data_IF_847223361561
#
_entry.id   IF_847223361561
#
_cell.length_a   1.000
_cell.length_b   1.000
_cell.length_c   1.000
_cell.angle_alpha   90.00
_cell.angle_beta   90.00
_cell.angle_gamma   90.00
#
_symmetry.space_group_name_H-M   'P 1'
#
loop_
_entity.id
_entity.type
_entity.pdbx_description
1 polymer ?
#
# COMPACT_ATOMS: atom_id res chain seq x y z
N UNK A 1 26.38 -11.46 13.13
CA UNK A 1 25.34 -11.95 12.54
C UNK A 1 23.85 -10.65 13.26
N UNK A 2 23.98 -9.49 13.05
CA UNK A 2 23.05 -9.17 13.68
C UNK A 2 22.72 -7.74 12.49
N UNK A 3 23.64 -7.98 11.49
CA UNK A 3 23.08 -6.64 10.24
C UNK A 3 22.53 -7.16 9.33
N UNK A 4 22.28 -8.45 9.18
CA UNK A 4 21.42 -8.71 7.87
C UNK A 4 19.40 -8.49 8.60
N UNK A 5 19.34 -8.24 9.85
CA UNK A 5 17.70 -8.24 10.97
C UNK A 5 17.55 -6.76 10.30
N UNK A 6 18.27 -5.85 9.74
CA UNK A 6 18.00 -4.26 9.40
C UNK A 6 17.69 -4.47 8.46
N UNK A 7 18.18 -5.22 7.06
CA UNK A 7 17.80 -5.25 5.58
C UNK A 7 16.00 -5.94 5.97
N UNK A 8 15.64 -6.85 6.56
CA UNK A 8 14.47 -7.20 6.25
C UNK A 8 13.33 -6.18 7.43
N UNK A 9 14.00 -5.18 7.74
CA UNK A 9 12.70 -4.40 8.48
C UNK A 9 11.95 -3.33 7.41
N UNK A 10 12.37 -3.38 6.24
CA UNK A 10 11.86 -2.07 4.75
C UNK A 10 11.12 -2.62 3.93
N UNK A 11 11.01 -3.83 3.44
CA UNK A 11 10.25 -4.13 2.97
C UNK A 11 8.80 -4.70 3.37
N UNK A 12 8.31 -3.56 3.86
CA UNK A 12 6.35 -3.20 4.31
C UNK A 12 6.49 -3.22 2.73
N UNK A 13 6.25 -4.44 1.63
CA UNK A 13 5.62 -4.24 0.25
C UNK A 13 3.96 -4.00 0.87
N UNK A 14 3.88 -3.10 0.21
CA UNK A 14 2.28 -2.71 0.60
C UNK A 14 1.60 -3.81 -0.60
N UNK A 15 1.81 -5.26 -0.33
CA UNK A 15 0.83 -6.58 -0.41
C UNK A 15 -0.50 -6.52 0.36
N UNK A 16 -1.15 -5.81 0.65
CA UNK A 16 -2.01 -5.59 1.93
C UNK A 16 -2.76 -4.29 2.08
N UNK A 17 -2.68 -2.94 0.76
CA UNK A 17 -3.92 -1.71 0.34
C UNK A 17 -4.52 -1.48 -0.36
N UNK A 18 -4.85 -2.96 -1.31
CA UNK A 18 -5.93 -3.07 -2.35
C UNK A 18 -7.49 -2.94 -1.80
N UNK A 19 -7.45 -2.21 -0.81
CA UNK A 19 -9.01 -2.02 0.13
C UNK A 19 -9.34 -0.18 -0.49
N UNK A 20 -8.37 0.32 -0.62
CA UNK A 20 -8.53 1.71 -0.33
C UNK A 20 -7.71 2.85 -1.33
N UNK A 21 -7.07 1.92 -2.68
CA UNK A 21 -6.66 2.28 -3.80
C UNK A 21 -7.35 3.01 -4.60
N UNK A 22 -8.83 3.20 -4.45
CA UNK A 22 -9.66 3.77 -5.28
C UNK A 22 -9.99 4.83 -4.59
N UNK A 23 -8.73 6.19 -4.04
CA UNK A 23 -9.58 7.22 -3.24
C UNK A 23 -9.04 8.50 -3.68
N UNK A 24 -7.92 8.13 -4.89
CA UNK A 24 -6.88 9.23 -4.83
C UNK A 24 -7.62 9.97 -6.38
N UNK A 25 -8.12 9.21 -7.36
CA UNK A 25 -8.86 10.25 -8.21
C UNK A 25 -10.26 11.31 -7.57
N UNK A 26 -10.67 10.52 -6.89
CA UNK A 26 -12.18 11.37 -6.49
C UNK A 26 -11.82 12.25 -5.37
N UNK A 27 -10.61 12.09 -4.47
CA UNK A 27 -10.50 13.39 -4.05
C UNK A 27 -9.79 14.57 -4.43
N UNK A 28 -8.60 14.03 -5.13
CA UNK A 28 -7.99 15.12 -6.30
C UNK A 28 -8.74 16.05 -7.28
N UNK A 29 -9.97 15.29 -7.64
CA UNK A 29 -11.10 16.01 -8.40
C UNK A 29 -11.99 17.42 -7.75
N UNK A 30 -12.02 16.56 -6.46
CA UNK A 30 -13.05 17.44 -5.47
C UNK A 30 -11.97 18.54 -4.97
N UNK A 31 -10.56 18.34 -4.75
CA UNK A 31 -10.11 19.73 -4.25
C UNK A 31 -9.53 20.32 -5.22
N UNK A 32 -9.56 20.43 -6.99
CA UNK A 32 -9.43 21.66 -7.95
C UNK A 32 -10.64 22.29 -7.82
N UNK A 33 -11.63 22.18 -7.45
CA UNK A 33 -12.90 22.90 -7.34
C UNK A 33 -13.53 23.95 -5.87
N UNK A 34 -13.20 23.48 -5.17
CA UNK A 34 -13.35 23.97 -3.80
C UNK A 34 -12.47 24.50 -3.46
N UNK A 35 -11.87 25.84 -4.07
CA UNK A 35 -11.16 26.44 -3.28
C UNK A 35 -11.32 26.60 -1.29
N UNK A 36 -9.76 26.79 -0.56
CA UNK A 36 -10.07 27.22 0.84
C UNK A 36 -11.02 27.03 1.35
N UNK A 37 -12.30 26.29 1.67
CA UNK A 37 -13.32 25.92 2.51
C UNK A 37 -13.16 24.92 3.52
N UNK A 38 -13.35 24.94 4.48
CA UNK A 38 -13.36 23.83 5.68
C UNK A 38 -14.20 22.89 5.15
N UNK A 39 -13.44 21.89 4.97
CA UNK A 39 -13.99 20.29 5.15
C UNK A 39 -15.59 20.14 5.44
N UNK A 40 -16.17 19.36 4.55
CA UNK A 40 -17.78 19.58 4.77
C UNK A 40 -18.02 18.04 6.10
N UNK A 41 -19.05 18.68 6.40
CA UNK A 41 -19.00 17.16 7.54
C UNK A 41 -19.05 15.84 7.54
N UNK A 42 -19.23 15.75 5.77
CA UNK A 42 -18.81 14.12 5.51
C UNK A 42 -17.37 14.35 5.03
N UNK A 43 -16.46 15.25 4.92
CA UNK A 43 -15.26 15.31 4.89
C UNK A 43 -14.70 14.65 5.57
N UNK A 44 -15.33 15.67 7.06
CA UNK A 44 -14.47 15.25 8.32
C UNK A 44 -15.01 14.32 8.90
N UNK A 45 -16.26 13.37 8.80
CA UNK A 45 -16.72 11.98 8.98
C UNK A 45 -15.88 11.27 8.53
N UNK A 46 -15.45 11.15 6.96
CA UNK A 46 -14.72 10.62 6.53
C UNK A 46 -13.03 10.70 6.92
N UNK A 47 -12.71 11.59 7.10
CA UNK A 47 -11.32 11.28 7.67
C UNK A 47 -11.31 11.01 9.08
N UNK A 48 -12.11 11.07 9.64
CA UNK A 48 -11.95 10.62 11.43
C UNK A 48 -11.78 9.15 11.32
N UNK A 49 -12.99 8.21 10.43
CA UNK A 49 -13.07 6.91 10.27
C UNK A 49 -12.09 6.57 9.85
N UNK A 50 -11.22 6.85 8.85
CA UNK A 50 -10.31 6.80 8.03
C UNK A 50 -9.13 5.97 9.04
N UNK A 51 -8.74 7.23 10.09
CA UNK A 51 -7.73 7.78 10.74
C UNK A 51 -8.36 6.45 12.05
N UNK A 52 -9.46 6.31 12.66
CA UNK A 52 -9.72 4.81 13.04
C UNK A 52 -9.03 3.63 13.18
N UNK A 53 -9.47 3.45 11.73
CA UNK A 53 -9.46 2.40 10.84
C UNK A 53 -7.84 2.04 10.52
N UNK A 54 -6.90 2.98 10.15
CA UNK A 54 -5.91 2.95 10.14
C UNK A 54 -4.76 2.42 11.43
N UNK A 55 -5.80 2.99 12.66
CA UNK A 55 -5.03 2.86 14.03
C UNK A 55 -5.87 1.52 14.40
N UNK A 56 -6.36 0.91 14.15
CA UNK A 56 -7.10 -0.58 14.03
C UNK A 56 -6.06 -1.24 12.78
N UNK A 57 -6.06 -1.36 11.95
CA UNK A 57 -4.75 -1.99 11.41
C UNK A 57 -3.52 -2.47 11.77
N UNK A 58 -3.36 -1.15 12.49
CA UNK A 58 -1.80 -0.59 12.88
C UNK A 58 -1.54 -1.75 14.24
N UNK A 59 -2.52 -1.72 15.11
CA UNK A 59 -2.70 -2.27 16.54
C UNK A 59 -2.88 -3.99 16.03
N UNK A 60 -3.86 -3.78 15.23
CA UNK A 60 -3.59 -5.38 14.55
C UNK A 60 -2.18 -6.24 14.47
N UNK A 61 -1.42 -5.69 13.35
CA UNK A 61 -0.08 -5.87 13.15
C UNK A 61 0.67 -6.19 14.58
N UNK A 62 0.70 -4.59 15.00
CA UNK A 62 1.42 -4.53 16.17
C UNK A 62 1.52 -6.07 17.53
N UNK A 63 -0.04 -6.11 17.92
CA UNK A 63 -0.09 -7.02 18.93
C UNK A 63 -0.34 -8.41 18.15
N UNK A 64 -0.48 -8.56 16.58
CA UNK A 64 -0.50 -10.03 16.41
C UNK A 64 0.76 -10.84 15.75
N UNK A 65 1.69 -11.44 16.47
CA UNK A 65 2.57 -11.95 15.65
C UNK A 65 2.29 -12.99 14.94
N UNK A 66 0.89 -13.11 14.63
CA UNK A 66 0.85 -14.45 13.42
C UNK A 66 0.46 -13.67 12.09
N UNK A 67 0.27 -12.33 12.37
CA UNK A 67 -0.24 -11.18 11.24
C UNK A 67 0.97 -11.21 10.47
N UNK A 68 1.96 -10.79 11.32
CA UNK A 68 3.41 -10.61 10.76
C UNK A 68 4.37 -11.92 10.16
N UNK A 69 4.47 -12.80 10.43
CA UNK A 69 4.48 -13.88 10.53
C UNK A 69 4.06 -13.96 8.49
N UNK A 70 2.50 -13.91 8.99
CA UNK A 70 1.88 -14.22 7.30
C UNK A 70 2.31 -13.00 6.32
N UNK A 71 2.38 -11.93 6.63
CA UNK A 71 2.94 -10.76 5.68
C UNK A 71 4.83 -11.22 5.33
N UNK A 72 5.52 -11.56 6.40
CA UNK A 72 6.48 -12.20 6.03
C UNK A 72 6.56 -13.63 4.69
N UNK A 73 5.78 -14.13 5.27
CA UNK A 73 5.33 -15.34 4.13
C UNK A 73 4.81 -15.07 3.05
N UNK A 74 4.01 -14.29 2.98
CA UNK A 74 3.52 -13.57 1.61
C UNK A 74 4.06 -12.83 0.70
N UNK A 75 5.49 -11.77 1.50
CA UNK A 75 6.38 -11.21 0.82
C UNK A 75 7.50 -12.12 0.20
N UNK A 76 7.93 -13.39 0.77
CA UNK A 76 8.65 -14.26 0.20
C UNK A 76 8.25 -15.14 -0.66
N UNK A 77 6.64 -15.53 -0.74
CA UNK A 77 6.06 -16.03 -1.68
C UNK A 77 5.79 -15.54 -2.66
N UNK A 78 5.22 -14.02 -2.92
CA UNK A 78 5.68 -13.26 -4.01
C UNK A 78 6.79 -13.39 -4.64
N UNK A 79 7.83 -12.95 -4.22
CA UNK A 79 9.10 -12.93 -4.09
C UNK A 79 9.43 -14.18 -5.17
N UNK A 80 9.16 -15.20 -4.44
CA UNK A 80 9.69 -16.99 -5.64
C UNK A 80 9.22 -16.48 -6.74
N UNK A 81 7.75 -16.29 -6.72
CA UNK A 81 6.67 -16.78 -7.74
C UNK A 81 7.05 -15.51 -9.19
N UNK A 82 7.64 -14.38 -8.55
CA UNK A 82 8.00 -13.87 -9.40
C UNK A 82 9.40 -14.22 -10.27
N UNK A 83 10.34 -14.62 -9.22
CA UNK A 83 11.09 -15.20 -9.70
C UNK A 83 10.84 -16.59 -10.50
N UNK A 84 10.20 -17.27 -10.28
CA UNK A 84 9.53 -18.06 -11.17
C UNK A 84 8.69 -18.07 -12.93
N UNK A 85 8.17 -16.73 -12.68
CA UNK A 85 8.07 -16.12 -14.27
C UNK A 85 8.76 -15.33 -14.54
N UNK A 86 10.29 -15.63 -14.14
CA UNK A 86 11.13 -15.36 -15.04
C UNK A 86 11.62 -13.75 -14.75
N UNK A 87 11.41 -13.16 -13.30
CA UNK A 87 12.01 -11.64 -13.00
C UNK A 87 13.14 -12.02 -12.09
N UNK A 88 13.56 -10.83 -11.88
CA UNK A 88 14.42 -10.39 -10.57
C UNK A 88 14.05 -9.63 -9.81
N UNK A 89 13.01 -9.66 -8.84
CA UNK A 89 12.70 -8.68 -8.10
C UNK A 89 13.63 -8.32 -6.98
N UNK A 90 14.30 -8.74 -6.91
CA UNK A 90 15.36 -7.88 -5.97
C UNK A 90 16.78 -6.84 -6.78
N UNK A 91 16.94 -7.11 -8.17
CA UNK A 91 17.50 -6.11 -9.09
C UNK A 91 16.87 -5.35 -9.04
N UNK A 92 15.30 -5.35 -9.77
CA UNK A 92 14.40 -4.21 -9.49
C UNK A 92 13.78 -3.26 -8.46
N UNK A 93 13.86 -3.96 -7.50
CA UNK A 93 14.19 -3.32 -5.70
C UNK A 93 15.13 -2.50 -6.04
N UNK A 94 15.94 -2.46 -6.12
CA UNK A 94 17.52 -2.16 -6.21
C UNK A 94 17.35 -1.10 -6.72
N UNK A 95 17.20 -0.97 -7.63
CA UNK A 95 16.96 -0.09 -8.80
C UNK A 95 16.00 1.22 -7.87
N UNK A 96 15.21 0.76 -8.05
CA UNK A 96 14.14 1.64 -7.46
C UNK A 96 14.09 2.57 -6.04
N UNK A 97 14.90 2.01 -5.17
CA UNK A 97 15.29 1.91 -3.94
C UNK A 97 15.85 2.87 -4.17
N UNK A 98 17.37 2.51 -5.09
CA UNK A 98 18.90 4.07 -5.01
C UNK A 98 18.05 5.06 -6.03
N UNK A 99 16.98 4.69 -7.07
CA UNK A 99 16.80 6.14 -7.62
C UNK A 99 15.74 6.66 -6.71
N UNK A 100 15.01 5.90 -5.38
CA UNK A 100 14.34 6.93 -4.40
C UNK A 100 15.33 7.29 -3.66
N UNK A 101 16.47 6.99 -2.74
CA UNK A 101 17.27 7.74 -2.06
C UNK A 101 18.01 8.79 -3.26
N UNK A 102 18.52 8.63 -4.01
CA UNK A 102 18.81 10.04 -5.01
C UNK A 102 17.99 10.98 -4.54
N UNK A 103 16.71 10.70 -5.50
CA UNK A 103 16.18 11.75 -5.18
C UNK A 103 15.72 12.30 -3.82
N UNK A 104 15.80 12.14 -3.25
CA UNK A 104 15.59 12.94 -1.51
C UNK A 104 16.68 13.73 -1.03
N UNK A 105 17.93 13.66 -2.03
CA UNK A 105 19.11 14.65 -1.60
C UNK A 105 18.68 16.00 -2.12
N UNK A 106 18.73 16.31 -1.31
CA UNK A 106 17.76 17.92 -0.84
C UNK A 106 18.84 18.78 -1.72
N UNK A 107 20.29 18.48 -2.07
CA UNK A 107 21.19 19.19 -2.91
C UNK A 107 20.93 19.72 -4.41
N UNK A 108 19.32 18.46 -4.44
CA UNK A 108 19.22 18.19 -6.22
C UNK A 108 18.43 19.33 -6.61
N UNK A 109 18.43 19.96 -7.57
CA UNK A 109 17.25 20.28 -8.10
C UNK A 109 16.30 19.72 -8.79
N UNK A 110 15.07 20.26 -8.75
CA UNK A 110 14.00 19.79 -9.21
C UNK A 110 14.05 18.86 -10.57
N UNK A 111 14.87 19.64 -11.98
CA UNK A 111 15.26 19.05 -13.17
C UNK A 111 15.86 17.62 -12.48
N UNK A 112 16.76 17.85 -11.74
CA UNK A 112 17.92 16.52 -11.78
C UNK A 112 17.12 15.22 -11.13
N UNK A 113 16.14 15.72 -10.21
CA UNK A 113 15.70 14.67 -9.52
C UNK A 113 14.21 13.91 -10.40
N UNK A 114 13.98 14.88 -11.54
CA UNK A 114 13.12 14.39 -12.96
C UNK A 114 14.08 13.80 -14.01
N UNK A 115 15.27 14.11 -13.91
CA UNK A 115 16.01 13.12 -14.73
C UNK A 115 16.76 11.49 -14.27
N UNK A 116 16.79 11.74 -13.26
CA UNK A 116 16.53 10.50 -11.95
C UNK A 116 15.47 9.56 -12.31
N UNK A 117 14.32 10.01 -12.40
CA UNK A 117 13.03 9.08 -12.12
C UNK A 117 12.68 9.26 -13.56
N UNK A 118 13.16 10.06 -14.51
CA UNK A 118 13.18 9.66 -16.19
C UNK A 118 14.23 8.79 -16.78
N UNK A 119 14.86 8.08 -15.95
CA UNK A 119 15.90 7.55 -16.48
C UNK A 119 15.70 6.46 -16.98
N UNK A 120 16.31 5.88 -17.81
CA UNK A 120 15.86 4.36 -18.76
C UNK A 120 16.03 2.97 -17.09
N UNK A 121 17.37 3.11 -16.33
CA UNK A 121 16.83 2.10 -15.79
C UNK A 121 15.78 2.15 -14.35
N UNK A 122 15.34 3.07 -14.14
CA UNK A 122 14.32 3.26 -13.34
C UNK A 122 13.05 3.20 -13.97
N UNK A 123 13.12 3.64 -15.64
CA UNK A 123 11.48 3.30 -15.91
C UNK A 123 11.81 1.87 -16.49
N UNK A 124 13.06 1.09 -17.10
CA UNK A 124 12.68 -0.25 -16.74
C UNK A 124 12.64 -1.03 -15.91
N UNK A 125 12.94 -0.66 -14.77
CA UNK A 125 12.43 -1.41 -13.43
C UNK A 125 11.01 -1.17 -13.01
N UNK A 126 10.49 -0.45 -13.23
CA UNK A 126 9.07 0.26 -13.14
C UNK A 126 8.33 -0.63 -13.73
N UNK A 127 8.38 -0.73 -14.65
CA UNK A 127 7.87 -1.74 -16.38
C UNK A 127 8.16 -2.80 -15.60
N UNK A 128 9.41 -3.84 -15.65
CA UNK A 128 9.44 -4.92 -14.95
C UNK A 128 8.72 -5.51 -13.63
N UNK A 129 8.76 -4.53 -12.48
CA UNK A 129 8.30 -4.74 -11.42
C UNK A 129 6.67 -4.79 -11.81
N UNK A 130 6.10 -3.96 -12.94
CA UNK A 130 4.31 -4.19 -13.25
C UNK A 130 3.95 -5.72 -13.92
N UNK A 131 4.92 -5.41 -14.35
CA UNK A 131 5.11 -7.29 -15.63
C UNK A 131 4.87 -8.26 -14.23
N UNK A 132 5.79 -8.39 -13.65
CA UNK A 132 6.15 -9.25 -12.61
C UNK A 132 5.30 -9.41 -11.51
N UNK A 133 4.29 -8.00 -10.81
CA UNK A 133 3.26 -7.93 -10.09
C UNK A 133 1.96 -8.68 -11.01
N UNK A 134 1.83 -8.44 -12.33
CA UNK A 134 0.67 -9.10 -12.74
C UNK A 134 0.62 -10.77 -13.59
N UNK A 135 1.86 -10.82 -13.17
CA UNK A 135 2.37 -12.20 -13.48
C UNK A 135 2.20 -13.17 -12.42
N UNK A 136 1.95 -12.63 -11.18
CA UNK A 136 1.92 -13.82 -9.56
C UNK A 136 -0.01 -13.01 -8.85
N UNK A 137 -0.09 -12.08 -10.11
CA UNK A 137 -1.41 -11.30 -8.71
C UNK A 137 -2.32 -12.59 -9.15
N UNK A 138 -2.43 -13.65 -10.30
CA UNK A 138 -3.39 -14.30 -10.40
C UNK A 138 -2.69 -16.12 -10.34
N UNK A 139 -1.48 -16.35 -9.50
CA UNK A 139 -1.00 -17.05 -8.77
C UNK A 139 -1.84 -18.32 -8.06
N UNK A 140 -2.58 -18.53 -7.46
CA UNK A 140 -3.63 -19.52 -6.65
C UNK A 140 -2.83 -19.52 -5.53
N UNK A 141 -1.77 -19.76 -5.39
CA UNK A 141 -0.91 -20.10 -4.20
C UNK A 141 -0.97 -18.69 -3.23
N UNK A 142 -0.99 -17.35 -3.82
CA UNK A 142 -0.48 -16.05 -3.92
C UNK A 142 -2.15 -15.64 -3.46
N UNK A 143 -3.25 -15.99 -4.10
CA UNK A 143 -4.78 -15.79 -3.92
C UNK A 143 -4.71 -15.99 -2.51
N UNK A 144 -4.92 -17.23 -2.78
CA UNK A 144 -5.16 -18.04 -1.11
C UNK A 144 -4.41 -17.66 -0.16
N UNK A 145 -2.98 -17.12 0.35
CA UNK A 145 -2.28 -16.56 0.75
C UNK A 145 -2.62 -15.07 1.36
N UNK A 146 -3.31 -14.25 0.31
CA UNK A 146 -3.40 -12.71 0.09
C UNK A 146 -5.26 -12.95 0.92
N UNK A 147 -5.96 -14.33 0.77
CA UNK A 147 -7.33 -14.56 1.44
C UNK A 147 -7.41 -14.59 3.02
N UNK A 148 -6.10 -15.39 3.09
CA UNK A 148 -6.06 -15.52 4.69
C UNK A 148 -5.77 -14.95 5.62
N UNK A 149 -4.65 -14.10 4.64
CA UNK A 149 -4.07 -12.74 5.47
C UNK A 149 -5.12 -11.78 5.66
N UNK A 150 -6.42 -11.47 4.79
CA UNK A 150 -7.37 -9.98 4.84
C UNK A 150 -8.43 -10.87 5.95
N UNK A 151 -8.46 -12.27 5.81
CA UNK A 151 -9.75 -12.88 6.92
C UNK A 151 -8.59 -12.70 8.18
N UNK A 152 -7.57 -12.88 8.63
CA UNK A 152 -6.96 -12.60 9.70
C UNK A 152 -6.84 -11.15 10.12
N UNK A 153 -6.21 -10.53 9.04
CA UNK A 153 -6.33 -8.84 9.46
C UNK A 153 -7.57 -8.54 9.80
N UNK A 154 -8.94 -8.37 9.47
CA UNK A 154 -10.46 -8.46 9.58
C UNK A 154 -10.32 -8.75 11.07
N UNK A 155 -10.15 -10.23 11.72
CA UNK A 155 -10.28 -10.49 13.08
C UNK A 155 -9.27 -9.82 13.71
N UNK A 156 -8.34 -9.63 13.69
CA UNK A 156 -7.31 -8.81 14.55
C UNK A 156 -7.95 -7.79 14.47
N UNK A 157 -8.20 -6.59 13.36
CA UNK A 157 -8.86 -5.42 13.51
C UNK A 157 -10.05 -5.31 14.62
N UNK A 158 -11.27 -6.35 14.57
CA UNK A 158 -12.11 -6.62 15.19
C UNK A 158 -12.22 -6.47 16.56
N UNK A 159 -10.72 -7.30 17.12
CA UNK A 159 -10.30 -7.10 18.36
C UNK A 159 -9.95 -6.15 18.73
N UNK A 160 -8.88 -5.20 18.08
CA UNK A 160 -8.65 -4.00 18.55
C UNK A 160 -9.56 -2.98 18.52
N UNK A 161 -10.72 -2.99 17.62
CA UNK A 161 -11.54 -1.60 17.26
C UNK A 161 -13.30 -2.88 16.65
N UNK A 162 -13.91 -2.79 18.32
CA UNK A 162 -15.01 -3.47 17.70
C UNK A 162 -16.13 -2.80 16.87
N UNK A 163 -16.17 -1.42 17.04
CA UNK A 163 -16.49 -1.07 15.63
C UNK A 163 -15.78 -1.27 14.42
N UNK A 164 -15.12 -2.16 13.80
CA UNK A 164 -14.52 -1.88 11.85
C UNK A 164 -15.23 -2.51 11.46
N UNK A 165 -16.04 -3.60 11.51
CA UNK A 165 -17.04 -2.91 10.48
C UNK A 165 -18.09 -1.90 10.12
N UNK A 166 -18.72 -1.32 11.13
CA UNK A 166 -19.50 -0.30 11.24
C UNK A 166 -18.50 0.73 10.86
N UNK A 167 -17.61 0.69 11.12
CA UNK A 167 -16.27 2.03 10.14
C UNK A 167 -16.29 1.89 8.91
N UNK A 168 -16.13 0.82 8.51
CA UNK A 168 -16.23 -0.07 6.86
C UNK A 168 -17.74 0.33 6.49
N UNK A 169 -18.44 -0.01 6.63
CA UNK A 169 -19.88 0.15 6.09
C UNK A 169 -19.84 1.82 5.99
N UNK A 170 -20.04 2.49 7.23
CA UNK A 170 -19.96 4.51 7.77
C UNK A 170 -18.94 4.71 5.84
N UNK A 171 -17.57 4.27 5.74
CA UNK A 171 -16.57 4.92 4.87
C UNK A 171 -17.15 4.54 3.28
N UNK A 172 -17.85 3.31 3.51
CA UNK A 172 -18.84 2.52 1.76
C UNK A 172 -19.74 3.85 1.48
N UNK A 173 -20.52 3.96 2.45
CA UNK A 173 -21.77 4.87 2.00
C UNK A 173 -21.36 6.21 2.35
N UNK A 174 -20.30 6.51 2.64
CA UNK A 174 -20.00 8.24 2.38
C UNK A 174 -19.13 8.45 0.96
N UNK A 175 -18.67 7.25 0.40
CA UNK A 175 -18.21 7.03 -0.48
C UNK A 175 -19.13 7.18 -2.13
N UNK A 176 -20.21 6.42 -1.57
CA UNK A 176 -21.25 6.78 -2.46
C UNK A 176 -21.95 7.84 -2.26
N UNK A 177 -22.45 8.71 -1.83
CA UNK A 177 -22.88 9.86 -1.10
C UNK A 177 -22.11 10.80 -1.88
N UNK A 178 -21.18 10.63 -1.67
CA UNK A 178 -20.06 11.63 -2.57
C UNK A 178 -20.16 11.27 -3.97
N UNK A 179 -20.61 10.19 -4.39
CA UNK A 179 -20.62 10.08 -6.51
C UNK A 179 -21.68 10.27 -6.39
N UNK A 180 -23.16 10.76 -5.71
CA UNK A 180 -23.53 10.89 -5.76
C UNK A 180 -24.74 12.45 -6.04
N UNK A 181 -23.88 12.80 -5.18
CA UNK A 181 -24.13 14.58 -4.74
C UNK A 181 -23.07 15.29 -5.69
N UNK A 182 -22.62 14.51 -7.05
CA UNK A 182 -22.29 15.78 -8.12
C UNK A 182 -22.59 15.30 -9.35
#
# INVERSE_FOLDING_TARGET
MQEQRLYKRFAILAIGLIALALSSAALAQMGQQRGAQQPGALEQEFLQLQERLQQAQQRAMENNPALQEQADAMEDLVTDKMREAGYDPGAIMETLLAAQGQVQDESLSDAQRREILESQEVREAQQQLQEAQQAVMQDPEVVEAQRSFEEDMMEAMRSEEPETDRIIERLQEIQLEAQRGM
#
